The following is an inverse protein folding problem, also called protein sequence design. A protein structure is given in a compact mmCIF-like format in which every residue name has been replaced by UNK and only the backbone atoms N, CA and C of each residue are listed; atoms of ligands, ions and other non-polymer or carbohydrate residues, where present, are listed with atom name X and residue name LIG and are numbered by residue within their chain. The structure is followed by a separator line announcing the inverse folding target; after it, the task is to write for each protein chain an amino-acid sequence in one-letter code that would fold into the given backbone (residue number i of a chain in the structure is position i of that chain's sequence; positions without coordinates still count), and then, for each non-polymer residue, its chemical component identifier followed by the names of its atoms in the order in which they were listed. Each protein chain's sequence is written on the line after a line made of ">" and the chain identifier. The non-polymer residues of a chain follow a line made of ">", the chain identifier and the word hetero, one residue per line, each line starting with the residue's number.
data_IF_810765964727
#
_entry.id   IF_810765964727
#
_cell.length_a   1.000
_cell.length_b   1.000
_cell.length_c   1.000
_cell.angle_alpha   90.00
_cell.angle_beta   90.00
_cell.angle_gamma   90.00
#
_symmetry.space_group_name_H-M   'P 1'
#
loop_
_entity.id
_entity.type
_entity.pdbx_description
1 polymer ?
#
# COMPACT_ATOMS: atom_id res chain seq x y z
N UNK A 1 -70.86 17.96 12.81
CA UNK A 1 -69.35 18.39 12.15
C UNK A 1 -68.45 16.98 12.76
N UNK A 2 -68.01 16.30 11.96
CA UNK A 2 -66.66 15.03 12.46
C UNK A 2 -65.57 15.89 11.87
N UNK A 3 -64.64 15.91 12.59
CA UNK A 3 -63.34 16.30 12.15
C UNK A 3 -62.67 15.28 12.27
N UNK A 4 -61.82 14.35 11.26
CA UNK A 4 -61.11 13.17 11.40
C UNK A 4 -59.76 13.62 10.93
N UNK A 5 -58.68 13.32 12.31
CA UNK A 5 -57.92 13.56 12.00
C UNK A 5 -56.90 12.21 11.89
N UNK A 6 -56.64 12.74 10.49
CA UNK A 6 -55.05 11.69 9.68
C UNK A 6 -54.51 11.76 10.31
N UNK A 7 -53.66 10.72 11.40
CA UNK A 7 -52.33 10.34 11.94
C UNK A 7 -51.67 9.62 10.47
N UNK A 8 -50.59 10.98 10.61
CA UNK A 8 -49.24 10.65 9.28
C UNK A 8 -48.37 9.92 10.65
N UNK A 9 -47.52 8.44 10.34
CA UNK A 9 -47.50 7.94 11.05
C UNK A 9 -45.85 8.11 10.23
N UNK A 10 -44.72 8.52 10.78
CA UNK A 10 -43.57 8.92 10.24
C UNK A 10 -42.70 7.80 10.60
N UNK A 11 -42.41 6.81 9.71
CA UNK A 11 -41.54 5.67 9.75
C UNK A 11 -40.07 6.22 9.91
N UNK A 12 -39.37 5.89 11.22
CA UNK A 12 -37.56 6.74 11.15
C UNK A 12 -37.42 4.96 10.36
N UNK A 13 -36.74 5.24 9.37
CA UNK A 13 -35.61 3.81 8.91
C UNK A 13 -34.37 3.95 9.67
N UNK A 14 -33.98 3.57 10.66
CA UNK A 14 -32.71 3.54 10.89
C UNK A 14 -31.73 2.73 9.98
N UNK A 15 -30.87 3.33 9.10
CA UNK A 15 -29.82 3.66 8.30
C UNK A 15 -28.74 2.82 9.47
N UNK A 16 -28.86 1.16 9.37
CA UNK A 16 -27.84 0.33 10.11
C UNK A 16 -26.43 0.51 8.99
N UNK A 17 -25.47 1.76 10.19
CA UNK A 17 -24.24 1.88 8.65
C UNK A 17 -23.27 0.79 9.42
N UNK A 18 -22.82 -0.12 8.26
CA UNK A 18 -22.15 -1.28 7.90
C UNK A 18 -20.60 -0.44 8.03
N UNK A 19 -20.56 -0.82 9.12
CA UNK A 19 -18.92 -0.37 9.80
C UNK A 19 -18.37 -1.52 9.42
N UNK A 20 -17.38 -1.47 8.10
CA UNK A 20 -16.43 -2.31 7.17
C UNK A 20 -15.36 -2.51 8.27
N UNK A 21 -14.72 -3.01 9.33
CA UNK A 21 -13.14 -3.16 9.92
C UNK A 21 -12.26 -3.41 8.39
N UNK A 22 -12.03 -2.55 8.05
CA UNK A 22 -10.99 -2.08 6.89
C UNK A 22 -9.97 -2.97 8.12
N UNK A 23 -9.01 -4.25 8.19
CA UNK A 23 -7.65 -4.33 8.26
C UNK A 23 -6.56 -3.47 8.24
N UNK A 24 -5.73 -3.48 9.16
CA UNK A 24 -5.12 -2.54 9.46
C UNK A 24 -3.67 -3.16 9.11
N UNK A 25 -3.07 -3.11 7.68
CA UNK A 25 -1.88 -3.52 7.30
C UNK A 25 -0.48 -2.83 7.79
N UNK A 26 -0.34 -3.79 7.95
CA UNK A 26 1.57 -3.30 9.09
C UNK A 26 2.87 -3.39 8.04
N UNK A 27 3.69 -3.49 8.47
CA UNK A 27 5.05 -3.88 7.80
C UNK A 27 5.51 -5.27 8.07
N UNK A 28 4.50 -6.14 8.75
CA UNK A 28 4.34 -7.16 9.19
C UNK A 28 3.39 -7.99 7.97
N UNK A 29 2.49 -7.41 7.21
CA UNK A 29 1.89 -7.73 6.13
C UNK A 29 2.68 -8.27 4.78
N UNK A 30 3.64 -6.73 4.80
CA UNK A 30 4.41 -6.42 3.35
C UNK A 30 5.86 -6.83 3.20
N UNK A 31 6.40 -7.35 4.57
CA UNK A 31 7.61 -7.84 4.59
C UNK A 31 7.92 -8.96 3.78
N UNK A 32 6.83 -10.01 3.56
CA UNK A 32 7.27 -11.28 3.30
C UNK A 32 7.16 -10.92 1.59
N UNK A 33 6.13 -10.26 0.84
CA UNK A 33 6.37 -9.31 -0.38
C UNK A 33 7.27 -9.09 -0.76
N UNK A 34 8.03 -7.90 0.27
CA UNK A 34 9.46 -7.65 -0.23
C UNK A 34 10.63 -8.82 -0.34
N UNK A 35 10.57 -9.28 0.54
CA UNK A 35 11.55 -10.77 0.85
C UNK A 35 11.45 -11.66 -0.76
N UNK A 36 10.48 -11.94 -1.04
CA UNK A 36 10.20 -12.81 -1.68
C UNK A 36 10.43 -12.07 -3.24
N UNK A 37 10.19 -10.79 -3.26
CA UNK A 37 10.13 -10.23 -4.81
C UNK A 37 10.97 -10.10 -5.18
N UNK A 38 11.79 -8.70 -3.99
CA UNK A 38 12.79 -7.94 -3.66
C UNK A 38 14.06 -8.13 -3.53
N UNK A 39 14.71 -9.18 -2.42
CA UNK A 39 15.25 -9.14 -1.95
C UNK A 39 17.13 -10.17 -2.57
N UNK A 40 16.67 -10.48 -3.68
CA UNK A 40 17.12 -11.22 -4.99
C UNK A 40 18.38 -10.01 -4.96
N UNK A 41 17.61 -8.82 -5.48
CA UNK A 41 18.32 -7.56 -5.94
C UNK A 41 18.50 -6.64 -4.87
N UNK A 42 18.00 -6.44 -3.97
CA UNK A 42 17.75 -5.62 -2.96
C UNK A 42 18.04 -5.95 -1.33
N UNK A 43 18.80 -6.51 -1.24
CA UNK A 43 19.65 -6.74 0.03
C UNK A 43 21.20 -6.63 -0.20
N UNK A 44 21.92 -6.19 1.53
CA UNK A 44 23.47 -5.58 1.45
C UNK A 44 24.40 -6.43 0.33
N UNK A 45 24.90 -5.61 -0.35
CA UNK A 45 25.77 -6.52 -1.67
C UNK A 45 25.13 -6.89 -2.61
N UNK A 46 24.37 -7.04 -2.85
CA UNK A 46 23.49 -7.14 -3.87
C UNK A 46 23.53 -6.16 -5.46
N UNK A 47 23.39 -6.55 -6.49
CA UNK A 47 23.02 -5.28 -7.36
C UNK A 47 22.13 -3.91 -6.90
N UNK A 48 21.31 -4.59 -6.85
CA UNK A 48 19.99 -3.38 -7.01
C UNK A 48 20.27 -2.34 -5.69
N UNK A 49 20.60 -2.82 -4.48
CA UNK A 49 21.30 -2.51 -3.45
C UNK A 49 22.07 -1.50 -3.96
N UNK A 50 23.44 -2.28 -4.45
CA UNK A 50 24.71 -1.17 -4.66
C UNK A 50 24.60 -0.14 -6.01
N UNK A 51 24.05 -0.53 -6.74
CA UNK A 51 23.15 0.68 -7.68
C UNK A 51 22.38 1.77 -6.98
N UNK A 52 21.17 1.32 -6.25
CA UNK A 52 20.22 2.13 -5.38
C UNK A 52 20.49 2.88 -4.16
N UNK A 53 21.32 1.62 -3.58
CA UNK A 53 21.22 2.22 -2.41
C UNK A 53 19.75 1.48 -1.36
N UNK A 54 18.77 0.81 -1.80
CA UNK A 54 17.39 0.55 -1.23
C UNK A 54 17.66 -0.89 -1.14
N UNK A 55 17.47 -1.04 -0.13
CA UNK A 55 17.67 -2.30 0.83
C UNK A 55 16.18 -2.94 1.18
N UNK A 56 15.72 -4.11 1.22
CA UNK A 56 14.60 -4.87 1.56
C UNK A 56 14.55 -5.57 2.99
N UNK A 57 16.05 -5.43 3.75
CA UNK A 57 16.84 -5.95 5.00
C UNK A 57 15.86 -6.10 6.29
N UNK A 58 15.13 -4.56 6.46
CA UNK A 58 14.48 -4.33 7.33
C UNK A 58 13.33 -3.06 6.93
N UNK A 59 12.90 -3.13 8.12
CA UNK A 59 11.39 -1.98 7.76
C UNK A 59 12.82 -0.57 7.91
N UNK A 60 13.11 -0.72 8.70
CA UNK A 60 14.18 1.01 9.00
C UNK A 60 15.23 0.91 7.77
N UNK A 61 15.59 0.07 6.86
CA UNK A 61 16.24 0.25 4.96
C UNK A 61 15.09 0.54 4.27
N UNK A 62 13.82 -0.42 4.41
CA UNK A 62 12.99 0.15 3.53
C UNK A 62 12.57 1.74 3.87
N UNK A 63 12.40 2.42 4.61
CA UNK A 63 11.88 3.55 5.09
C UNK A 63 12.98 4.60 4.79
N UNK A 64 14.58 4.37 4.93
CA UNK A 64 15.68 5.23 4.65
C UNK A 64 15.10 5.21 3.11
N UNK A 65 15.07 4.62 2.54
CA UNK A 65 14.86 4.60 0.80
C UNK A 65 16.17 4.61 -0.02
N UNK A 66 16.54 5.72 -1.18
CA UNK A 66 17.83 4.68 -1.92
C UNK A 66 18.63 6.48 -1.36
N UNK A 67 20.13 6.35 -1.95
CA UNK A 67 20.77 7.08 -2.15
C UNK A 67 20.37 8.74 -2.38
N UNK A 68 18.91 8.10 -3.27
CA UNK A 68 18.21 9.97 -3.40
C UNK A 68 17.04 10.47 -2.31
N UNK A 69 16.93 9.14 -1.13
CA UNK A 69 15.93 9.63 -0.32
C UNK A 69 14.76 8.56 -0.37
N UNK A 70 13.88 8.95 0.72
CA UNK A 70 13.06 7.79 0.73
C UNK A 70 12.16 7.85 -0.52
N UNK A 71 11.68 6.34 -0.73
CA UNK A 71 10.57 5.77 -1.79
C UNK A 71 9.29 5.79 -1.49
N UNK A 72 8.90 6.14 -0.16
CA UNK A 72 7.96 5.82 0.29
C UNK A 72 7.51 7.06 1.09
N UNK A 73 6.26 7.58 0.27
CA UNK A 73 5.38 9.06 1.06
C UNK A 73 3.98 8.66 1.91
N UNK A 74 4.68 8.25 3.68
CA UNK A 74 3.15 7.99 4.20
C UNK A 74 2.10 8.64 4.04
N UNK A 75 0.76 7.88 4.11
CA UNK A 75 -0.06 7.94 3.26
C UNK A 75 -0.53 8.49 2.36
N UNK A 76 0.00 8.13 0.97
CA UNK A 76 0.35 7.99 -0.15
C UNK A 76 0.71 7.20 -0.96
N UNK A 77 -0.12 6.42 -1.39
CA UNK A 77 1.21 5.26 -2.57
C UNK A 77 1.03 6.04 -3.53
N UNK A 78 0.55 6.60 -3.84
CA UNK A 78 1.06 7.42 -5.29
C UNK A 78 1.53 8.10 -5.60
N UNK A 79 1.73 9.16 -4.45
CA UNK A 79 2.90 9.64 -4.11
C UNK A 79 4.80 8.90 -3.96
N UNK A 80 4.40 7.62 -3.93
CA UNK A 80 5.78 6.75 -3.58
C UNK A 80 5.79 6.37 -4.68
N UNK A 81 7.59 6.60 -4.77
CA UNK A 81 8.20 5.67 -5.84
C UNK A 81 7.78 4.14 -5.91
N UNK A 82 8.30 3.59 -4.82
CA UNK A 82 7.79 2.39 -4.39
C UNK A 82 7.18 1.77 -5.44
N UNK A 83 6.05 2.29 -4.60
CA UNK A 83 4.32 1.42 -5.28
C UNK A 83 4.43 2.10 -7.11
N UNK A 84 4.64 3.26 -7.64
CA UNK A 84 4.42 3.40 -8.77
C UNK A 84 5.73 2.55 -10.08
N UNK A 85 6.43 2.27 -9.00
CA UNK A 85 7.25 1.12 -9.38
C UNK A 85 7.10 0.09 -9.62
N UNK A 86 6.41 -1.27 -8.77
CA UNK A 86 6.04 -2.55 -8.45
C UNK A 86 4.63 -2.53 -9.35
N UNK A 87 3.55 -1.06 -9.16
CA UNK A 87 2.17 -1.04 -10.28
C UNK A 87 2.24 -1.03 -11.46
N UNK A 88 3.73 -0.57 -12.29
CA UNK A 88 4.04 -0.32 -13.56
C UNK A 88 3.20 1.19 -14.14
N UNK A 89 3.13 1.73 -13.25
CA UNK A 89 3.36 3.57 -13.30
C UNK A 89 4.47 4.38 -13.32
N UNK A 90 5.59 3.45 -14.28
CA UNK A 90 6.52 4.17 -14.33
C UNK A 90 7.21 3.81 -16.20
N UNK A 91 7.91 4.19 -16.73
CA UNK A 91 8.62 4.02 -17.97
C UNK A 91 9.37 2.40 -17.40
N UNK A 92 8.83 1.46 -18.22
CA UNK A 92 9.35 0.45 -18.52
C UNK A 92 10.49 -0.05 -18.43
N UNK A 93 11.36 0.69 -18.84
CA UNK A 93 12.85 0.36 -18.91
C UNK A 93 13.43 0.27 -16.83
N UNK A 94 12.73 1.25 -15.92
CA UNK A 94 12.66 1.37 -14.32
C UNK A 94 11.66 0.24 -13.98
N UNK A 95 11.08 0.01 -13.97
CA UNK A 95 9.90 -0.91 -13.63
C UNK A 95 10.54 -2.08 -12.66
N UNK A 96 9.71 -2.12 -11.60
CA UNK A 96 10.27 -3.55 -10.75
C UNK A 96 9.03 -4.24 -10.37
N UNK A 97 9.53 -5.90 -10.46
CA UNK A 97 10.65 -6.18 -10.27
C UNK A 97 11.32 -6.14 -11.70
N UNK A 98 12.69 -5.85 -11.84
CA UNK A 98 13.29 -5.26 -12.91
C UNK A 98 13.62 -7.08 -13.79
N UNK A 99 13.16 -7.05 -15.09
CA UNK A 99 13.54 -8.47 -15.65
C UNK A 99 12.59 -9.98 -15.00
N UNK A 100 11.48 -9.14 -14.50
CA UNK A 100 10.65 -10.70 -13.70
C UNK A 100 9.28 -10.55 -13.90
N UNK A 101 8.68 -11.37 -13.71
CA UNK A 101 7.46 -10.97 -13.24
C UNK A 101 6.81 -10.38 -13.12
N UNK A 102 5.83 -9.07 -12.83
CA UNK A 102 4.96 -8.43 -11.92
C UNK A 102 4.22 -8.83 -11.06
N UNK A 103 4.44 -8.09 -10.15
CA UNK A 103 3.79 -8.08 -8.50
C UNK A 103 2.40 -8.76 -9.12
N UNK A 104 1.37 -9.60 -7.90
CA UNK A 104 0.14 -9.71 -8.52
C UNK A 104 -0.12 -8.67 -7.71
N UNK A 105 -1.90 -8.15 -8.31
CA UNK A 105 -2.88 -7.68 -7.64
C UNK A 105 -2.74 -7.28 -6.62
N UNK A 106 -2.98 -8.53 -5.90
CA UNK A 106 -3.25 -8.45 -4.77
C UNK A 106 -1.75 -8.03 -3.21
N UNK A 107 -0.49 -8.29 -4.11
CA UNK A 107 0.65 -8.04 -4.08
C UNK A 107 0.45 -6.38 -3.74
N UNK A 108 0.98 -5.83 -4.97
CA UNK A 108 0.07 -4.53 -5.27
C UNK A 108 -0.71 -3.75 -3.99
N UNK A 109 -1.69 -4.13 -4.34
CA UNK A 109 -2.57 -3.84 -3.55
C UNK A 109 -2.63 -3.85 -1.59
N UNK A 110 -1.52 -4.74 -0.93
CA UNK A 110 -1.28 -4.68 0.25
C UNK A 110 -0.16 -3.38 0.57
N UNK A 111 0.81 -3.60 -0.63
CA UNK A 111 1.73 -2.31 -0.54
C UNK A 111 0.81 -0.74 -0.51
N UNK A 112 0.04 -0.91 -1.01
CA UNK A 112 -1.01 0.49 -1.43
C UNK A 112 -1.36 0.81 -0.41
N UNK A 113 -1.86 -0.06 0.44
CA UNK A 113 -3.00 -0.05 1.74
C UNK A 113 -1.82 0.28 2.91
N UNK A 114 -1.00 -0.37 2.84
CA UNK A 114 0.09 -0.21 4.06
C UNK A 114 0.66 1.71 4.04
N UNK A 115 1.05 1.72 2.90
CA UNK A 115 1.49 3.17 2.50
C UNK A 115 0.58 4.46 2.81
N UNK A 116 -0.81 3.78 2.76
CA UNK A 116 -1.85 4.63 2.07
C UNK A 116 -2.44 4.49 3.83
N UNK A 117 -1.91 4.10 4.69
CA UNK A 117 -2.52 3.75 6.15
C UNK A 117 -1.35 4.54 6.95
N UNK A 118 0.05 4.60 6.48
CA UNK A 118 1.12 5.31 7.00
C UNK A 118 2.19 5.02 7.22
N UNK A 119 2.32 3.38 6.41
CA UNK A 119 3.63 2.81 6.69
C UNK A 119 4.41 2.21 8.06
N UNK A 120 3.51 2.02 8.69
CA UNK A 120 3.31 1.29 10.30
C UNK A 120 4.49 0.48 10.17
N UNK A 121 5.23 0.26 10.72
CA UNK A 121 6.14 -1.16 11.51
C UNK A 121 5.18 -2.37 12.07
#
# INVERSE_FOLDING_TARGET
>A
MHRTITGVTVMLIAAAGISGCSKHVTYADVAPILQQRCAECHTPGKEGTLKSGFSVESYETVMKGTKLGPVIEKGSAESSSLYRLVAGETDPSIQMPHGKAPLTSDQIKTIATWIDQGAVK
#
